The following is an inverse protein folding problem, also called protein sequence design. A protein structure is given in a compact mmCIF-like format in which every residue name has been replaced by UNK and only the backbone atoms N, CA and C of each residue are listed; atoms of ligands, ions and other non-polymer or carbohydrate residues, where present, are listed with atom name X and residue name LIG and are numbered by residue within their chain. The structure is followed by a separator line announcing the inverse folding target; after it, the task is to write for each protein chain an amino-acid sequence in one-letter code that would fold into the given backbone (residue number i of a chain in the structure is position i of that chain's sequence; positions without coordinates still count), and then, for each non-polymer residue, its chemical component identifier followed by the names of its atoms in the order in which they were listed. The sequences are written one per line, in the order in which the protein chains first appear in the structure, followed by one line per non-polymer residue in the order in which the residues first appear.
data_IF_394161605544
#
_entry.id   IF_394161605544
#
_cell.length_a   1.000
_cell.length_b   1.000
_cell.length_c   1.000
_cell.angle_alpha   90.00
_cell.angle_beta   90.00
_cell.angle_gamma   90.00
#
_symmetry.space_group_name_H-M   'P 1'
#
loop_
_entity.id
_entity.type
_entity.pdbx_description
1 polymer ?
#
# COMPACT_ATOMS: atom_id res chain seq x y z
N UNK A 1 2.74 6.52 -14.21
CA UNK A 1 2.21 6.58 -12.81
C UNK A 1 1.01 6.37 -12.69
N UNK A 2 0.63 5.47 -11.64
CA UNK A 2 -0.84 5.11 -11.04
C UNK A 2 -1.87 6.25 -10.20
N UNK A 3 -1.00 7.17 -9.75
CA UNK A 3 -2.18 8.24 -9.11
C UNK A 3 -2.49 8.89 -10.53
N UNK A 4 -2.34 9.46 -11.90
CA UNK A 4 -2.22 9.73 -13.10
C UNK A 4 -3.27 9.26 -13.55
N UNK A 5 -3.43 7.94 -13.65
CA UNK A 5 -4.63 6.81 -14.64
C UNK A 5 -5.68 7.39 -13.39
N UNK A 6 -6.06 7.26 -12.00
CA UNK A 6 -7.23 7.20 -11.59
C UNK A 6 -7.57 8.61 -11.86
N UNK A 7 -6.57 9.70 -11.82
CA UNK A 7 -7.31 11.38 -12.23
C UNK A 7 -7.75 11.13 -13.80
N UNK A 8 -7.21 10.32 -14.56
CA UNK A 8 -7.61 10.76 -16.10
C UNK A 8 -8.94 10.25 -16.33
N UNK A 9 -9.22 8.66 -15.34
CA UNK A 9 -10.32 7.62 -15.36
C UNK A 9 -11.49 8.71 -14.61
N UNK A 10 -11.31 9.25 -13.82
CA UNK A 10 -12.34 10.10 -13.02
C UNK A 10 -12.91 11.83 -14.12
N UNK A 11 -12.01 12.23 -14.58
CA UNK A 11 -12.25 13.26 -15.74
C UNK A 11 -13.25 12.26 -17.02
N UNK A 12 -12.54 10.96 -17.29
CA UNK A 12 -13.44 10.62 -18.37
C UNK A 12 -14.96 10.51 -17.90
N UNK A 13 -14.96 9.61 -16.95
CA UNK A 13 -16.27 9.01 -16.42
C UNK A 13 -16.80 10.18 -15.50
N UNK A 14 -16.83 11.27 -15.93
CA UNK A 14 -17.80 12.48 -14.84
C UNK A 14 -17.30 12.22 -13.51
N UNK A 15 -16.51 11.11 -12.79
CA UNK A 15 -16.70 11.29 -11.26
C UNK A 15 -15.89 12.36 -10.60
N UNK A 16 -16.75 12.84 -9.78
CA UNK A 16 -15.80 14.16 -8.72
C UNK A 16 -15.10 14.05 -7.46
N UNK A 17 -15.26 12.32 -6.79
CA UNK A 17 -14.66 11.90 -5.87
C UNK A 17 -14.79 10.44 -5.87
N UNK A 18 -13.52 10.09 -5.61
CA UNK A 18 -12.97 8.59 -5.21
C UNK A 18 -12.44 8.57 -3.69
N UNK A 19 -12.80 7.33 -3.07
CA UNK A 19 -12.69 6.80 -1.55
C UNK A 19 -11.94 5.25 -1.81
N UNK A 20 -10.98 4.75 -1.54
CA UNK A 20 -11.00 3.58 -1.11
C UNK A 20 -12.18 2.89 -0.25
N UNK A 21 -12.60 1.79 -0.35
CA UNK A 21 -13.88 1.32 0.48
C UNK A 21 -13.01 0.70 1.48
N UNK A 22 -14.05 0.72 2.88
CA UNK A 22 -13.27 -0.01 4.15
C UNK A 22 -13.17 -1.16 3.61
N UNK A 23 -13.59 -2.17 3.15
CA UNK A 23 -12.92 -3.54 2.63
C UNK A 23 -11.88 -3.20 1.63
N UNK A 24 -11.86 -2.81 0.77
CA UNK A 24 -10.47 -2.45 0.43
C UNK A 24 -9.26 -2.28 1.15
N UNK A 25 -9.47 -1.33 1.86
CA UNK A 25 -8.14 -0.68 2.67
C UNK A 25 -8.14 -1.64 3.55
N UNK A 26 -9.22 -2.58 4.75
CA UNK A 26 -9.07 -3.43 5.45
C UNK A 26 -8.50 -4.41 5.27
N UNK A 27 -8.47 -5.44 3.72
CA UNK A 27 -7.56 -6.08 2.99
C UNK A 27 -6.56 -5.90 2.63
N UNK A 28 -6.54 -4.37 2.03
CA UNK A 28 -4.51 -4.10 1.78
C UNK A 28 -4.01 -3.87 3.60
N UNK A 29 -4.00 -3.18 4.32
CA UNK A 29 -3.77 -3.49 5.69
C UNK A 29 -3.30 -4.91 5.87
N UNK A 30 -4.02 -5.42 5.93
CA UNK A 30 -3.80 -7.45 6.41
C UNK A 30 -3.40 -7.79 4.98
N UNK A 31 -2.89 -7.32 3.95
CA UNK A 31 -1.95 -8.00 3.12
C UNK A 31 -0.70 -7.28 3.33
N UNK A 32 -0.40 -6.08 3.76
CA UNK A 32 0.89 -5.86 4.04
C UNK A 32 1.18 -6.34 5.58
N UNK A 33 0.63 -6.73 6.70
CA UNK A 33 0.76 -6.66 7.79
C UNK A 33 1.24 -8.45 8.06
N UNK A 34 0.80 -9.49 6.71
CA UNK A 34 1.24 -10.51 6.55
C UNK A 34 2.64 -10.21 5.37
N UNK A 35 2.79 -9.72 4.97
CA UNK A 35 3.88 -9.45 4.32
C UNK A 35 5.13 -8.76 5.11
N UNK A 36 4.80 -8.36 6.43
CA UNK A 36 5.94 -7.26 7.03
C UNK A 36 6.68 -7.90 7.72
N UNK A 37 6.83 -9.51 8.12
CA UNK A 37 7.82 -10.35 9.04
C UNK A 37 9.22 -10.30 8.71
N UNK A 38 9.77 -9.99 6.93
CA UNK A 38 11.13 -10.32 6.80
C UNK A 38 11.49 -8.99 6.88
N UNK A 39 10.97 -7.87 6.97
CA UNK A 39 11.04 -6.39 6.70
C UNK A 39 11.76 -6.53 8.37
N UNK A 40 10.34 -6.48 8.94
CA UNK A 40 10.24 -6.41 10.94
C UNK A 40 11.72 -7.33 11.02
N UNK A 41 12.54 -8.18 10.77
CA UNK A 41 13.16 -9.28 11.15
C UNK A 41 14.22 -8.90 10.85
N UNK A 42 14.74 -8.30 9.64
CA UNK A 42 15.63 -7.93 8.90
C UNK A 42 16.13 -6.77 9.99
N UNK A 43 15.13 -5.94 10.50
CA UNK A 43 15.96 -4.09 10.77
C UNK A 43 15.89 -4.22 12.25
N UNK A 44 15.36 -5.36 12.95
CA UNK A 44 15.59 -5.60 14.50
C UNK A 44 17.28 -6.24 14.57
N UNK A 45 17.84 -6.73 13.70
CA UNK A 45 19.33 -7.13 13.79
C UNK A 45 20.40 -5.95 13.56
N UNK A 46 19.61 -4.44 12.82
CA UNK A 46 20.39 -3.83 12.78
C UNK A 46 20.99 -2.95 14.12
N UNK A 47 21.85 -2.14 14.24
CA UNK A 47 22.25 -1.27 15.17
C UNK A 47 20.85 -0.11 14.79
N UNK A 48 20.77 0.67 16.22
CA UNK A 48 19.78 1.30 16.83
C UNK A 48 20.23 2.69 14.99
N UNK A 49 19.32 2.84 14.76
CA UNK A 49 19.23 4.13 13.12
C UNK A 49 17.42 4.52 13.49
N UNK A 50 17.82 5.51 12.17
CA UNK A 50 16.56 6.07 11.21
C UNK A 50 15.68 4.87 10.77
N UNK A 51 16.31 3.61 10.09
CA UNK A 51 15.75 3.33 9.46
C UNK A 51 14.36 1.65 10.80
N UNK A 52 15.12 1.78 12.02
CA UNK A 52 14.75 0.89 12.79
C UNK A 52 14.13 1.68 13.95
N UNK A 53 13.82 2.99 14.07
CA UNK A 53 13.20 3.76 14.69
C UNK A 53 14.19 3.72 16.02
N UNK A 54 15.32 4.19 16.19
CA UNK A 54 16.40 3.58 17.41
C UNK A 54 16.06 2.35 18.12
N UNK A 55 16.03 1.44 16.76
CA UNK A 55 16.19 -0.24 17.74
C UNK A 55 14.56 -0.54 18.33
N UNK A 56 13.42 0.50 17.68
CA UNK A 56 11.81 0.41 18.12
C UNK A 56 11.27 -0.56 17.52
N UNK A 57 11.79 -1.09 16.58
CA UNK A 57 11.20 -2.07 15.18
C UNK A 57 9.51 -2.62 16.00
N UNK A 58 8.50 -2.45 15.31
CA UNK A 58 7.83 -2.89 15.60
C UNK A 58 6.85 -2.45 16.81
N UNK A 59 7.51 -1.88 17.44
CA UNK A 59 7.49 -0.86 18.93
C UNK A 59 6.68 0.28 18.93
N UNK A 60 7.23 1.06 17.84
CA UNK A 60 7.23 2.81 17.45
C UNK A 60 6.54 2.56 16.15
N UNK A 61 5.13 3.41 15.84
CA UNK A 61 3.95 3.62 15.06
C UNK A 61 4.98 3.69 13.61
N UNK A 62 5.83 4.45 13.47
CA UNK A 62 6.91 4.34 12.54
C UNK A 62 7.43 3.79 11.96
N UNK A 63 8.01 2.57 12.56
CA UNK A 63 8.58 1.33 12.31
C UNK A 63 7.49 0.18 12.70
N UNK A 64 6.38 0.33 12.10
CA UNK A 64 5.20 -0.95 12.79
C UNK A 64 5.38 -1.73 11.28
N UNK A 65 4.73 -2.61 11.70
CA UNK A 65 4.20 -3.69 10.00
C UNK A 65 3.45 -3.31 9.16
N UNK A 66 2.52 -2.25 9.55
CA UNK A 66 1.48 -1.16 8.90
C UNK A 66 2.08 -0.19 8.27
N UNK A 67 3.68 0.01 8.00
CA UNK A 67 4.41 0.71 7.37
C UNK A 67 5.24 0.35 6.82
N UNK A 68 5.26 -1.26 6.48
CA UNK A 68 6.23 -1.93 5.39
C UNK A 68 5.70 -1.71 4.10
N UNK A 69 6.77 -2.49 3.77
CA UNK A 69 6.77 -2.63 2.03
C UNK A 69 5.94 -3.53 1.71
N UNK A 70 5.69 -3.47 0.24
CA UNK A 70 4.88 -4.82 0.08
C UNK A 70 5.72 -5.88 -0.02
N UNK A 71 5.09 -7.01 0.42
CA UNK A 71 6.06 -8.29 1.18
C UNK A 71 6.56 -9.22 0.09
N UNK A 72 5.88 -8.87 -1.27
CA UNK A 72 6.18 -9.40 -2.28
C UNK A 72 7.29 -9.16 -2.88
N UNK A 73 8.11 -7.55 -2.90
CA UNK A 73 9.06 -6.53 -3.47
C UNK A 73 8.46 -5.96 -4.54
N UNK A 74 8.84 -5.08 -4.99
CA UNK A 74 8.78 -4.29 -5.81
C UNK A 74 8.15 -4.24 -7.34
N UNK A 75 9.10 -5.74 -7.68
CA UNK A 75 8.73 -6.26 -9.24
C UNK A 75 6.85 -6.81 -9.14
N UNK A 76 5.94 -7.70 -7.99
CA UNK A 76 4.77 -8.20 -7.71
C UNK A 76 4.20 -6.68 -7.45
N UNK A 77 4.58 -5.54 -6.91
CA UNK A 77 3.99 -4.78 -6.39
C UNK A 77 3.56 -3.58 -7.73
N UNK A 78 4.44 -3.60 -8.85
CA UNK A 78 4.86 -3.09 -10.26
C UNK A 78 3.55 -3.64 -10.74
N UNK A 79 3.43 -4.99 -10.82
CA UNK A 79 2.34 -6.27 -11.81
C UNK A 79 1.07 -5.67 -11.00
N UNK A 80 1.07 -5.92 -9.53
CA UNK A 80 -0.45 -5.64 -8.96
C UNK A 80 -1.06 -4.04 -9.01
N UNK A 81 0.06 -3.30 -9.63
CA UNK A 81 -0.80 -2.06 -9.59
C UNK A 81 -0.79 -1.70 -11.56
N UNK A 82 -0.55 -2.74 -12.16
CA UNK A 82 -0.76 -2.97 -13.85
C UNK A 82 -1.80 -3.57 -13.67
N UNK A 83 -1.85 -5.10 -13.46
CA UNK A 83 -2.99 -5.97 -13.63
C UNK A 83 -4.46 -5.04 -13.06
N UNK A 84 -4.16 -4.15 -12.14
CA UNK A 84 -5.21 -3.18 -11.66
C UNK A 84 -5.78 -2.35 -12.25
N UNK A 85 -5.27 -1.90 -13.03
CA UNK A 85 -5.38 -0.37 -14.02
C UNK A 85 -5.73 -1.59 -15.45
N UNK A 86 -5.35 -2.14 -15.60
CA UNK A 86 -5.80 -3.11 -16.87
C UNK A 86 -7.25 -3.61 -17.13
N UNK A 87 -7.71 -3.65 -15.44
CA UNK A 87 -9.43 -4.31 -15.40
C UNK A 87 -9.90 -3.05 -15.85
N UNK A 88 -9.74 -1.26 -15.37
CA UNK A 88 -10.35 -0.66 -15.79
C UNK A 88 -11.68 -0.21 -14.80
N UNK A 89 -11.67 -1.34 -13.94
CA UNK A 89 -12.80 -1.31 -13.25
C UNK A 89 -12.70 -0.66 -11.83
N UNK A 90 -11.46 -0.12 -11.80
CA UNK A 90 -10.96 0.71 -10.44
C UNK A 90 -11.31 0.23 -9.13
N UNK A 91 -11.38 -1.20 -9.15
CA UNK A 91 -11.60 -1.98 -7.99
C UNK A 91 -11.27 -1.92 -6.34
N UNK A 92 -11.80 -2.02 -5.58
CA UNK A 92 -11.87 -1.15 -4.10
C UNK A 92 -12.39 0.29 -3.73
N UNK A 93 -12.65 0.75 -5.19
CA UNK A 93 -13.07 2.42 -5.53
C UNK A 93 -14.55 2.76 -5.22
N UNK A 94 -14.82 3.39 -3.80
CA UNK A 94 -16.04 4.14 -4.33
C UNK A 94 -16.27 5.33 -4.59
N UNK A 95 -16.91 5.50 -5.53
CA UNK A 95 -17.06 6.74 -6.54
C UNK A 95 -18.23 7.58 -6.55
N UNK A 96 -18.08 9.04 -6.54
CA UNK A 96 -19.34 10.12 -6.50
C UNK A 96 -19.00 10.99 -7.49
N UNK A 97 -20.29 10.97 -7.83
CA UNK A 97 -20.63 11.71 -9.21
C UNK A 97 -21.34 13.05 -9.56
#
# INVERSE_FOLDING_TARGET
MHTAYIIAECKKKNIKAVEASREAEGQWVKDILEGSAPMINYFSQCTPGYFNGEGQVGKHPEVSGKTAVYGQGASAWGKLLEDWRESGEMEGLVRMY
#
